data_IF_531039105480
#
_entry.id   IF_531039105480
#
_cell.length_a   1.000
_cell.length_b   1.000
_cell.length_c   1.000
_cell.angle_alpha   90.00
_cell.angle_beta   90.00
_cell.angle_gamma   90.00
#
_symmetry.space_group_name_H-M   'P 1'
#
loop_
_entity.id
_entity.type
_entity.pdbx_description
1 polymer ?
#
# COMPACT_ATOMS: atom_id res chain seq x y z
N UNK A 1 -0.81 -7.33 -25.35
CA UNK A 1 -1.60 -7.45 -24.29
C UNK A 1 -0.40 -8.24 -23.20
N UNK A 2 -1.07 -7.72 -22.19
CA UNK A 2 0.18 -8.16 -20.52
C UNK A 2 0.04 -9.50 -20.31
N UNK A 3 0.77 -10.13 -20.02
CA UNK A 3 0.72 -11.47 -19.50
C UNK A 3 0.79 -11.77 -18.33
N UNK A 4 2.02 -10.87 -17.52
CA UNK A 4 2.35 -10.69 -16.24
C UNK A 4 1.87 -9.52 -15.65
N UNK A 5 1.33 -9.29 -14.61
CA UNK A 5 1.73 -7.86 -13.98
C UNK A 5 1.65 -7.69 -12.33
N UNK A 6 2.14 -7.12 -11.55
CA UNK A 6 2.53 -6.87 -9.94
C UNK A 6 1.27 -6.45 -9.90
N UNK A 7 0.82 -6.48 -8.81
CA UNK A 7 -0.60 -5.93 -7.75
C UNK A 7 -0.49 -6.11 -6.30
N UNK A 8 -1.39 -5.98 -5.56
CA UNK A 8 -1.45 -5.87 -4.42
C UNK A 8 -2.61 -6.53 -3.90
N UNK A 9 -2.70 -7.80 -3.03
CA UNK A 9 -3.49 -8.78 -2.84
C UNK A 9 -4.66 -8.09 -2.00
N UNK A 10 -4.60 -7.32 -0.70
CA UNK A 10 -6.12 -6.87 -0.31
C UNK A 10 -6.64 -5.76 -1.61
N UNK A 11 -6.02 -4.43 -1.92
CA UNK A 11 -6.68 -3.49 -2.74
C UNK A 11 -7.25 -3.92 -4.29
N UNK A 12 -6.86 -5.02 -4.63
CA UNK A 12 -7.27 -6.24 -6.01
C UNK A 12 -8.20 -6.71 -5.41
N UNK A 13 -8.21 -6.95 -4.24
CA UNK A 13 -9.46 -8.10 -3.35
C UNK A 13 -10.51 -6.86 -3.68
N UNK A 14 -10.37 -5.59 -2.75
CA UNK A 14 -11.49 -4.78 -2.49
C UNK A 14 -12.01 -4.07 -4.18
N UNK A 15 -11.09 -4.53 -4.82
CA UNK A 15 -11.62 -3.63 -6.15
C UNK A 15 -12.81 -4.67 -7.02
N UNK A 16 -12.53 -6.02 -6.96
CA UNK A 16 -13.04 -6.84 -6.96
C UNK A 16 -14.38 -6.92 -6.55
N UNK A 17 -14.30 -7.16 -5.11
CA UNK A 17 -15.32 -7.50 -3.77
C UNK A 17 -15.54 -6.45 -3.27
N UNK A 18 -15.90 -5.61 -3.13
CA UNK A 18 -16.27 -4.36 -1.99
C UNK A 18 -16.51 -4.88 -0.54
N UNK A 19 -17.16 -5.99 -0.46
CA UNK A 19 -17.75 -6.78 0.56
C UNK A 19 -16.83 -7.70 1.23
N UNK A 20 -15.41 -7.86 0.49
CA UNK A 20 -14.65 -9.06 1.28
C UNK A 20 -14.34 -8.99 2.61
N UNK A 21 -14.89 -9.96 3.63
CA UNK A 21 -14.60 -9.82 5.04
C UNK A 21 -13.57 -10.81 5.31
N UNK A 22 -12.74 -10.81 4.40
CA UNK A 22 -10.81 -11.77 4.86
C UNK A 22 -10.59 -10.62 5.52
N UNK A 23 -9.21 -10.95 6.43
CA UNK A 23 -8.46 -10.27 7.14
C UNK A 23 -7.05 -10.66 7.42
N UNK A 24 -6.82 -12.01 7.55
CA UNK A 24 -5.44 -12.00 7.06
C UNK A 24 -4.88 -12.55 5.49
N UNK A 25 -3.50 -12.52 5.99
CA UNK A 25 -3.31 -12.15 4.83
C UNK A 25 -3.63 -13.70 3.92
N UNK A 26 -3.21 -14.80 4.71
CA UNK A 26 -4.00 -15.97 3.83
C UNK A 26 -5.53 -15.98 3.39
N UNK A 27 -5.99 -15.43 4.42
CA UNK A 27 -7.90 -15.42 3.56
C UNK A 27 -7.71 -14.34 2.46
N UNK A 28 -7.07 -13.11 2.88
CA UNK A 28 -7.03 -12.38 1.75
C UNK A 28 -6.67 -12.90 0.29
N UNK A 29 -5.40 -13.58 0.11
CA UNK A 29 -4.94 -14.19 -1.00
C UNK A 29 -6.38 -15.22 -1.17
N UNK A 30 -6.79 -16.23 -0.61
CA UNK A 30 -7.81 -17.05 -0.97
C UNK A 30 -9.06 -17.02 -2.15
N UNK A 31 -9.04 -15.47 -1.00
CA UNK A 31 -10.25 -14.80 -1.70
C UNK A 31 -10.36 -14.04 -3.13
N UNK A 32 -8.87 -13.72 -3.16
CA UNK A 32 -8.29 -12.98 -4.23
C UNK A 32 -8.41 -14.01 -5.86
N UNK A 33 -7.97 -14.97 -5.22
CA UNK A 33 -7.84 -16.03 -6.17
C UNK A 33 -8.69 -17.11 -6.73
N UNK A 34 -10.21 -16.66 -5.60
CA UNK A 34 -11.42 -16.72 -6.30
C UNK A 34 -12.13 -15.52 -7.04
N UNK A 35 -12.34 -14.32 -6.68
CA UNK A 35 -12.83 -13.39 -6.99
C UNK A 35 -12.34 -13.27 -8.57
N UNK A 36 -11.14 -13.84 -8.65
CA UNK A 36 -10.21 -13.14 -10.50
C UNK A 36 -10.94 -13.25 -11.21
N UNK A 37 -11.01 -12.62 -12.38
CA UNK A 37 -11.94 -13.38 -13.44
C UNK A 37 -11.33 -14.74 -14.41
N UNK A 38 -11.76 -15.23 -14.79
CA UNK A 38 -11.51 -16.34 -15.67
C UNK A 38 -10.03 -15.95 -16.73
N UNK A 39 -9.01 -17.06 -16.95
CA UNK A 39 -8.46 -16.61 -17.78
C UNK A 39 -6.73 -15.47 -16.81
N UNK A 40 -7.12 -15.22 -15.46
CA UNK A 40 -6.00 -14.91 -14.56
C UNK A 40 -6.28 -16.02 -13.79
N UNK A 41 -4.75 -15.45 -13.03
CA UNK A 41 -4.74 -16.42 -11.85
C UNK A 41 -3.48 -15.50 -11.35
N UNK A 42 -3.47 -15.66 -9.75
CA UNK A 42 -2.59 -15.25 -8.89
C UNK A 42 -1.55 -16.02 -8.76
N UNK A 43 -0.43 -15.65 -8.91
CA UNK A 43 1.33 -16.63 -8.43
C UNK A 43 1.77 -16.36 -7.06
N UNK A 44 2.32 -17.06 -6.77
CA UNK A 44 2.48 -16.68 -4.87
C UNK A 44 2.88 -15.51 -4.66
N UNK A 45 2.10 -15.09 -3.92
CA UNK A 45 2.40 -13.70 -3.20
C UNK A 45 3.97 -13.60 -2.48
N UNK A 46 4.47 -12.55 -2.06
CA UNK A 46 5.80 -12.21 -2.13
C UNK A 46 5.57 -11.56 -0.34
N UNK A 47 6.51 -12.29 0.63
CA UNK A 47 6.56 -11.83 2.09
C UNK A 47 6.57 -9.95 1.58
N UNK A 48 6.81 -9.42 0.71
CA UNK A 48 6.71 -7.61 0.97
C UNK A 48 5.16 -7.62 0.60
N UNK A 49 4.50 -6.19 1.95
CA UNK A 49 3.93 -5.58 1.69
C UNK A 49 4.03 -4.32 1.63
N UNK A 50 2.97 -3.59 1.20
CA UNK A 50 2.89 -2.73 0.74
C UNK A 50 1.31 -1.98 0.38
N UNK A 51 0.93 -1.53 1.65
CA UNK A 51 -0.31 -0.89 1.74
C UNK A 51 -0.79 0.34 2.15
N UNK A 52 -2.19 0.10 1.64
CA UNK A 52 -2.29 1.80 2.53
C UNK A 52 -2.40 2.22 3.61
N UNK A 53 -2.06 3.25 4.20
CA UNK A 53 -2.03 3.85 5.82
C UNK A 53 -2.29 4.95 5.90
N UNK A 54 -2.97 5.25 7.05
CA UNK A 54 -3.01 6.68 7.63
C UNK A 54 -1.76 7.09 8.31
N UNK A 55 -1.63 8.60 7.98
CA UNK A 55 -0.16 8.83 8.72
C UNK A 55 -0.61 10.42 8.82
N UNK A 56 0.24 11.15 10.16
CA UNK A 56 0.41 12.64 10.67
C UNK A 56 1.37 12.66 10.43
N UNK A 57 1.75 14.13 10.81
CA UNK A 57 2.83 14.37 11.11
C UNK A 57 3.36 13.83 12.48
N UNK A 58 4.48 13.95 13.16
CA UNK A 58 5.04 13.27 14.17
C UNK A 58 5.10 14.14 15.27
N UNK A 59 4.86 15.65 15.25
CA UNK A 59 4.33 16.66 16.14
C UNK A 59 2.98 16.60 16.20
N UNK A 60 2.00 16.42 15.41
CA UNK A 60 0.44 16.55 15.27
C UNK A 60 0.24 15.36 16.24
N UNK A 61 0.75 13.80 16.08
CA UNK A 61 0.72 12.64 17.09
C UNK A 61 0.95 12.77 18.14
N UNK A 62 2.22 13.72 18.59
CA UNK A 62 2.96 14.03 20.16
C UNK A 62 1.76 15.29 20.77
N UNK A 63 1.09 16.11 19.80
CA UNK A 63 0.36 17.24 20.73
C UNK A 63 -1.07 16.92 20.74
N UNK A 64 -1.83 15.99 19.69
CA UNK A 64 -2.76 15.09 20.20
C UNK A 64 -2.86 13.97 20.55
N UNK A 65 -2.05 13.67 21.45
CA UNK A 65 -2.35 12.08 21.58
C UNK A 65 -2.40 10.71 21.00
N UNK A 66 -2.04 10.95 19.35
CA UNK A 66 -2.58 10.11 18.79
C UNK A 66 -1.89 8.68 18.18
N UNK A 67 -2.00 7.78 18.30
CA UNK A 67 -1.18 6.41 17.98
C UNK A 67 -1.85 5.71 17.06
N UNK A 68 -3.08 6.05 16.98
CA UNK A 68 -4.01 4.56 16.33
C UNK A 68 -5.40 5.56 15.48
N UNK A 69 -5.85 5.26 14.51
CA UNK A 69 -7.00 5.37 13.71
C UNK A 69 -7.67 6.19 14.53
N UNK A 70 -7.97 5.27 15.46
CA UNK A 70 -9.26 5.43 16.95
C UNK A 70 -9.32 6.67 17.25
N UNK A 71 -7.86 7.12 17.55
CA UNK A 71 -7.39 8.34 18.60
C UNK A 71 -7.96 9.76 17.73
N UNK A 72 -8.07 9.84 16.70
CA UNK A 72 -8.23 10.94 15.87
C UNK A 72 -10.05 11.47 15.97
N UNK A 73 -10.41 10.63 16.68
CA UNK A 73 -11.83 11.34 16.93
C UNK A 73 -12.09 12.46 18.02
N UNK A 74 -11.23 12.76 18.56
CA UNK A 74 -11.03 13.42 19.62
C UNK A 74 -10.02 14.79 18.77
N UNK A 75 -9.21 14.25 18.03
CA UNK A 75 -8.06 15.55 17.52
C UNK A 75 -8.38 16.73 16.67
N UNK A 76 -10.22 17.13 16.56
CA UNK A 76 -10.89 18.13 16.31
C UNK A 76 -11.12 18.08 14.61
N UNK A 77 -10.99 19.41 13.86
CA UNK A 77 -11.56 19.38 12.52
C UNK A 77 -9.90 18.50 11.42
N UNK A 78 -10.34 17.67 10.76
CA UNK A 78 -9.55 16.97 9.44
C UNK A 78 -9.53 17.38 8.71
N UNK A 79 -8.57 16.84 7.48
CA UNK A 79 -9.10 16.78 6.27
C UNK A 79 -7.84 15.84 5.95
N UNK A 80 -8.66 14.41 4.96
CA UNK A 80 -7.83 13.52 4.52
C UNK A 80 -7.36 14.04 2.94
N UNK A 81 -6.15 14.04 2.87
CA UNK A 81 -5.84 14.20 1.65
C UNK A 81 -5.38 12.76 1.00
N UNK A 82 -5.42 12.44 0.04
CA UNK A 82 -4.94 11.32 -1.05
C UNK A 82 -5.61 11.55 -2.54
N UNK A 83 -5.34 10.21 -3.34
CA UNK A 83 -6.03 10.30 -4.57
C UNK A 83 -7.40 10.44 -4.77
N UNK A 84 -8.01 10.93 -5.37
CA UNK A 84 -9.43 11.00 -5.89
C UNK A 84 -9.97 9.66 -5.61
N UNK A 85 -9.62 8.65 -5.99
CA UNK A 85 -10.52 7.33 -6.04
C UNK A 85 -10.61 7.11 -4.31
N UNK A 86 -9.45 7.48 -3.59
CA UNK A 86 -9.84 7.09 -1.95
C UNK A 86 -11.20 7.97 -1.08
N UNK A 87 -11.41 9.44 -2.06
CA UNK A 87 -12.73 9.18 -1.43
C UNK A 87 -14.00 8.56 -1.68
N UNK A 88 -14.10 7.79 -2.46
CA UNK A 88 -15.13 6.16 -2.43
C UNK A 88 -14.68 5.19 -1.92
N UNK A 89 -13.27 4.49 -1.77
CA UNK A 89 -13.08 3.21 -1.35
C UNK A 89 -13.27 3.16 -0.17
N UNK A 90 -13.58 1.43 0.45
CA UNK A 90 -14.17 0.79 1.40
C UNK A 90 -13.75 1.96 2.81
N UNK A 91 -12.25 2.01 2.48
CA UNK A 91 -11.46 2.38 3.50
C UNK A 91 -10.74 4.12 3.65
N UNK A 92 -11.48 4.55 2.52
CA UNK A 92 -11.79 6.23 2.41
C UNK A 92 -12.63 7.26 3.52
N UNK A 93 -12.59 8.09 3.29
CA UNK A 93 -14.01 9.19 4.39
C UNK A 93 -15.09 8.22 5.17
N UNK A 94 -15.74 7.90 4.41
CA UNK A 94 -17.03 6.77 4.41
C UNK A 94 -16.48 5.61 5.55
N UNK A 95 -15.21 5.03 5.50
CA UNK A 95 -14.94 3.97 6.08
C UNK A 95 -14.05 4.36 7.26
N UNK A 96 -13.42 5.39 7.74
CA UNK A 96 -13.25 6.17 8.86
C UNK A 96 -14.41 6.15 9.99
N UNK A 97 -15.39 7.15 9.21
CA UNK A 97 -16.41 6.96 9.99
C UNK A 97 -16.78 6.27 10.93
N UNK A 98 -17.43 4.72 9.62
CA UNK A 98 -18.36 3.86 9.66
C UNK A 98 -17.07 2.64 11.02
N UNK A 99 -15.96 2.92 10.49
CA UNK A 99 -15.53 1.69 11.63
C UNK A 99 -14.54 2.32 13.04
N UNK A 100 -14.42 3.50 12.73
CA UNK A 100 -13.61 4.69 13.78
C UNK A 100 -14.00 5.42 14.17
N UNK A 101 -15.67 6.00 13.89
CA UNK A 101 -16.26 7.34 14.35
C UNK A 101 -15.62 8.65 13.83
N UNK A 102 -14.44 8.76 12.68
CA UNK A 102 -13.35 9.81 12.37
C UNK A 102 -14.26 10.00 11.22
N UNK A 103 -14.75 11.55 11.46
CA UNK A 103 -15.05 12.84 10.38
C UNK A 103 -13.99 13.07 10.13
N UNK A 104 -13.40 13.23 8.46
CA UNK A 104 -12.77 14.06 8.34
C UNK A 104 -13.78 14.79 6.20
N UNK A 105 -13.01 15.84 6.25
CA UNK A 105 -12.85 16.60 4.84
C UNK A 105 -12.44 16.46 4.05
N UNK A 106 -12.34 16.23 2.48
CA UNK A 106 -11.44 15.57 1.97
C UNK A 106 -11.05 16.33 0.73
N UNK A 107 -9.42 16.28 0.26
CA UNK A 107 -8.84 17.11 -0.51
C UNK A 107 -8.45 16.10 -1.37
N UNK A 108 -8.34 16.43 -2.74
CA UNK A 108 -7.88 15.46 -3.79
C UNK A 108 -6.19 15.83 -3.83
N UNK A 109 -5.35 14.93 -4.07
CA UNK A 109 -4.22 15.13 -3.82
C UNK A 109 -3.22 14.05 -5.02
N UNK A 110 -3.23 14.13 -6.45
CA UNK A 110 -3.32 13.08 -7.17
C UNK A 110 -1.27 12.51 -7.24
N UNK A 111 -0.94 12.42 -6.58
CA UNK A 111 0.19 12.03 -6.35
C UNK A 111 0.61 10.57 -5.58
N UNK A 112 0.00 9.69 -5.02
CA UNK A 112 -0.26 8.62 -4.50
C UNK A 112 0.47 8.47 -3.24
N UNK A 113 0.37 9.51 -2.40
CA UNK A 113 1.03 9.80 -1.16
C UNK A 113 1.95 10.16 -1.38
N UNK A 114 2.97 10.94 -2.51
CA UNK A 114 4.32 11.03 -2.78
C UNK A 114 4.24 12.62 -2.00
N UNK A 115 5.66 13.08 -2.76
CA UNK A 115 5.64 14.25 -2.64
C UNK A 115 4.95 15.78 -2.42
N UNK A 116 3.65 15.66 -3.27
CA UNK A 116 2.72 16.42 -2.96
C UNK A 116 1.89 16.35 -1.67
N UNK A 117 1.51 15.60 -1.78
CA UNK A 117 1.12 14.81 -0.24
C UNK A 117 1.54 15.02 0.75
N UNK A 118 2.94 14.41 0.51
CA UNK A 118 3.86 14.71 2.23
C UNK A 118 4.36 16.25 2.47
N UNK A 119 4.39 17.03 1.54
CA UNK A 119 4.24 18.86 1.35
C UNK A 119 3.20 19.33 2.17
N UNK A 120 1.88 18.83 1.69
CA UNK A 120 0.45 19.15 1.93
C UNK A 120 0.65 19.45 3.62
N UNK A 121 0.48 17.68 3.96
CA UNK A 121 0.43 17.27 5.47
C UNK A 121 1.98 17.91 5.89
N UNK A 122 2.82 18.20 5.54
CA UNK A 122 3.98 19.06 6.60
C UNK A 122 3.64 20.35 6.65
N UNK A 123 2.99 21.22 5.61
CA UNK A 123 2.65 22.73 5.60
C UNK A 123 1.35 22.79 6.55
N UNK A 124 1.21 21.80 6.66
CA UNK A 124 -0.47 21.64 7.58
C UNK A 124 -1.91 22.01 6.73
N UNK A 125 -1.68 22.15 5.65
CA UNK A 125 -3.13 21.67 4.82
C UNK A 125 -3.62 21.22 4.73
N UNK A 126 -3.44 19.73 5.17
CA UNK A 126 -3.97 18.57 5.69
C UNK A 126 -3.33 18.73 6.95
N UNK A 127 -4.18 17.09 7.87
CA UNK A 127 -3.63 16.92 9.15
C UNK A 127 -3.67 14.90 8.70
N UNK A 128 -4.12 14.18 7.98
CA UNK A 128 -4.22 13.32 7.65
C UNK A 128 -3.92 13.06 6.40
N UNK A 129 -3.08 12.04 5.48
CA UNK A 129 -2.81 11.79 4.51
C UNK A 129 -2.91 10.07 4.34
N UNK A 130 -3.19 9.48 3.24
CA UNK A 130 -3.22 8.54 2.89
C UNK A 130 -1.77 8.14 2.11
N UNK A 131 -0.95 7.22 2.53
CA UNK A 131 0.99 7.14 2.23
C UNK A 131 0.75 5.21 2.00
N UNK A 132 1.73 4.91 1.43
CA UNK A 132 1.88 3.58 1.28
C UNK A 132 2.82 3.50 2.26
N UNK A 133 2.80 1.85 2.40
CA UNK A 133 3.72 1.80 3.43
C UNK A 133 5.22 1.47 3.28
N UNK A 134 5.62 1.42 1.60
CA UNK A 134 6.72 1.86 1.31
C UNK A 134 7.13 2.94 1.05
N UNK A 135 6.69 4.07 1.25
CA UNK A 135 7.18 5.03 1.08
C UNK A 135 8.27 5.53 2.04
N UNK A 136 9.61 5.81 0.87
CA UNK A 136 11.00 6.16 2.31
C UNK A 136 10.77 7.00 3.05
N UNK A 137 10.01 8.21 3.15
CA UNK A 137 9.73 8.91 3.74
C UNK A 137 9.22 9.07 5.73
N UNK A 138 8.51 7.88 4.87
CA UNK A 138 7.84 7.58 6.59
C UNK A 138 8.96 6.77 7.49
N UNK A 139 10.30 6.33 7.02
CA UNK A 139 11.49 6.35 7.54
C UNK A 139 12.36 7.86 8.26
N UNK A 140 12.03 8.49 7.69
CA UNK A 140 12.88 9.77 8.22
C UNK A 140 12.12 10.51 9.71
N UNK A 141 11.68 9.70 10.38
CA UNK A 141 10.85 10.07 11.44
C UNK A 141 9.98 11.68 11.94
N UNK A 142 9.92 11.94 11.04
CA UNK A 142 9.19 13.22 10.76
C UNK A 142 7.81 13.01 10.51
N UNK A 143 7.57 11.77 10.29
CA UNK A 143 5.79 11.23 9.80
C UNK A 143 5.66 9.75 10.91
N UNK A 144 4.36 9.72 11.48
CA UNK A 144 4.17 8.62 12.10
C UNK A 144 2.88 8.13 11.35
N UNK A 145 2.81 6.83 11.17
CA UNK A 145 1.74 5.73 10.51
C UNK A 145 1.61 5.33 11.85
N UNK A 146 -0.41 5.75 11.65
CA UNK A 146 -1.15 5.51 12.81
C UNK A 146 -1.91 3.75 12.63
N UNK A 147 -1.68 3.07 13.44
CA UNK A 147 -2.42 2.02 13.95
C UNK A 147 -3.43 1.88 13.85
N UNK A 148 -4.19 0.34 12.78
CA UNK A 148 -5.44 0.12 12.37
C UNK A 148 -5.41 -1.46 12.92
N UNK A 149 -6.21 -1.00 14.33
CA UNK A 149 -6.44 -2.42 15.45
C UNK A 149 -7.80 -2.85 14.79
N UNK A 150 -8.68 -2.05 14.37
CA UNK A 150 -10.01 -2.63 13.57
C UNK A 150 -9.91 -3.04 12.24
N UNK A 151 -8.95 -3.00 11.56
CA UNK A 151 -9.03 -3.72 10.16
C UNK A 151 -9.41 -3.21 9.33
N UNK A 152 -9.37 -1.06 9.27
CA UNK A 152 -9.64 -0.52 8.05
C UNK A 152 -9.15 -0.91 6.57
N UNK A 153 -7.66 -1.10 6.74
CA UNK A 153 -7.10 -1.65 5.39
C UNK A 153 -7.08 -3.11 5.36
N UNK A 154 -7.31 -3.85 4.23
CA UNK A 154 -6.76 -5.18 4.24
C UNK A 154 -5.58 -5.54 4.09
N UNK A 155 -4.89 -6.64 4.68
CA UNK A 155 -3.77 -7.10 4.67
C UNK A 155 -3.27 -6.98 2.63
N UNK A 156 -2.00 -6.44 2.50
CA UNK A 156 -1.74 -6.20 0.93
C UNK A 156 -0.09 -6.55 0.41
N UNK A 157 -0.10 -7.51 0.21
CA UNK A 157 1.14 -8.16 -0.37
C UNK A 157 1.27 -7.80 -1.67
N UNK A 158 2.59 -8.23 -2.32
CA UNK A 158 3.14 -7.92 -3.29
C UNK A 158 2.69 -9.09 -4.46
N UNK A 159 1.52 -9.51 -5.53
CA UNK A 159 0.90 -10.58 -5.78
C UNK A 159 1.63 -10.69 -7.82
N UNK A 160 2.11 -11.43 -8.38
CA UNK A 160 1.99 -11.41 -9.55
C UNK A 160 0.87 -11.85 -9.98
N UNK A 161 -0.14 -10.89 -10.80
CA UNK A 161 -1.20 -11.34 -12.04
C UNK A 161 -0.50 -12.20 -13.23
N UNK A 162 -0.72 -12.99 -13.69
CA UNK A 162 -0.72 -14.17 -14.41
C UNK A 162 -1.25 -14.63 -16.03
N UNK A 163 -1.36 -14.12 -16.74
CA UNK A 163 -2.66 -14.59 -17.45
C UNK A 163 -2.57 -16.65 -17.79
N UNK A 164 -3.12 -17.11 -18.73
CA UNK A 164 -3.31 -18.60 -18.78
C UNK A 164 -2.74 -19.28 -19.92
N UNK A 165 -1.73 -17.91 -20.32
CA UNK A 165 -0.22 -17.98 -21.37
C UNK A 165 0.34 -18.29 -20.64
N UNK A 166 1.05 -17.66 -19.52
CA UNK A 166 2.16 -17.97 -18.92
C UNK A 166 2.15 -19.54 -18.57
N UNK A 167 3.38 -20.40 -18.76
CA UNK A 167 3.80 -21.76 -18.23
C UNK A 167 4.10 -21.88 -17.08
N UNK A 168 4.49 -22.91 -16.57
CA UNK A 168 4.98 -23.32 -15.34
C UNK A 168 5.89 -23.23 -15.15
N UNK A 169 6.94 -23.22 -15.83
CA UNK A 169 8.79 -23.13 -16.17
C UNK A 169 8.63 -21.16 -16.01
N UNK A 170 7.89 -20.45 -16.35
CA UNK A 170 8.21 -18.82 -16.56
C UNK A 170 7.40 -18.72 -14.78
N UNK A 171 6.32 -19.36 -14.77
CA UNK A 171 5.37 -19.20 -13.06
C UNK A 171 6.30 -19.15 -12.29
N UNK A 172 7.32 -20.29 -11.95
CA UNK A 172 8.52 -21.08 -11.54
C UNK A 172 9.11 -19.35 -10.81
N UNK A 173 9.84 -19.29 -12.39
CA UNK A 173 11.04 -18.45 -12.19
C UNK A 173 10.33 -17.03 -11.39
N UNK A 174 8.89 -16.69 -11.23
CA UNK A 174 8.26 -15.27 -11.64
C UNK A 174 8.21 -15.81 -9.82
N UNK A 175 7.61 -17.04 -9.26
CA UNK A 175 7.84 -17.30 -7.81
C UNK A 175 8.87 -16.93 -6.74
N UNK A 176 10.29 -17.32 -7.85
CA UNK A 176 11.29 -17.75 -6.69
C UNK A 176 11.41 -15.93 -6.82
N UNK A 177 11.11 -15.09 -7.36
CA UNK A 177 11.44 -13.32 -7.73
C UNK A 177 10.66 -13.10 -6.52
N UNK A 178 9.11 -13.45 -6.56
CA UNK A 178 8.52 -13.11 -5.80
C UNK A 178 8.35 -13.48 -3.82
N UNK A 179 9.40 -14.58 -3.84
CA UNK A 179 9.37 -15.28 -2.90
C UNK A 179 10.80 -14.33 -1.81
N UNK A 180 11.53 -13.82 -3.10
CA UNK A 180 12.68 -13.43 -2.17
C UNK A 180 12.48 -11.44 -1.71
N UNK A 181 11.46 -10.71 -2.39
CA UNK A 181 11.27 -9.40 -2.53
C UNK A 181 10.43 -9.21 -0.95
N UNK A 182 11.13 -8.65 -0.16
CA UNK A 182 10.70 -8.05 1.41
C UNK A 182 10.13 -6.66 1.41
N UNK A 183 9.59 -6.46 2.68
CA UNK A 183 9.05 -4.83 2.30
C UNK A 183 10.29 -3.83 2.68
N UNK A 184 11.22 -4.40 3.38
CA UNK A 184 12.50 -3.56 3.27
C UNK A 184 13.14 -3.43 1.95
N UNK A 185 12.86 -4.19 0.83
CA UNK A 185 13.59 -3.77 -0.42
C UNK A 185 12.17 -3.55 -1.41
N UNK A 186 11.27 -3.21 -1.14
CA UNK A 186 10.40 -2.33 -1.49
C UNK A 186 10.89 -0.29 -1.06
N UNK A 187 11.31 -0.37 0.37
CA UNK A 187 11.43 0.93 0.51
C UNK A 187 12.98 1.32 -0.43
N UNK A 188 13.56 0.55 0.07
CA UNK A 188 15.46 0.43 -0.57
C UNK A 188 14.81 1.05 -2.39
N UNK A 189 14.30 -0.13 -2.78
CA UNK A 189 13.62 0.41 -4.10
C UNK A 189 13.37 1.77 -4.68
N UNK A 190 12.04 2.02 -4.17
CA UNK A 190 11.49 3.56 -3.91
C UNK A 190 12.88 4.48 -3.21
N UNK A 191 13.64 4.12 -2.52
CA UNK A 191 14.15 5.14 -2.10
C UNK A 191 15.35 5.48 -3.46
N UNK A 192 15.88 4.52 -4.10
CA UNK A 192 17.03 4.34 -5.06
C UNK A 192 16.15 5.03 -6.22
N UNK A 193 14.53 4.84 -6.12
CA UNK A 193 14.16 5.85 -7.63
C UNK A 193 14.00 6.96 -7.19
N UNK A 194 13.47 7.63 -6.33
CA UNK A 194 12.95 8.83 -5.71
C UNK A 194 14.23 10.09 -5.00
N UNK A 195 15.18 9.65 -4.25
CA UNK A 195 16.28 9.82 -3.84
C UNK A 195 17.36 10.16 -4.87
N UNK A 196 18.15 8.60 -5.17
CA UNK A 196 19.08 8.57 -5.96
C UNK A 196 18.81 8.55 -7.79
N UNK A 197 17.90 8.88 -7.92
CA UNK A 197 17.38 8.84 -9.44
C UNK A 197 17.62 7.85 -10.17
N UNK A 198 17.59 6.50 -10.13
CA UNK A 198 18.23 5.35 -10.62
C UNK A 198 16.95 5.20 -11.49
N UNK A 199 17.39 5.01 -12.88
CA UNK A 199 16.43 3.67 -13.54
C UNK A 199 15.77 2.40 -12.83
N UNK A 200 14.34 2.12 -13.48
CA UNK A 200 14.22 1.11 -12.83
C UNK A 200 14.53 -0.10 -13.61
N UNK A 201 15.33 -0.11 -14.20
CA UNK A 201 15.89 -1.54 -14.72
C UNK A 201 17.65 -1.59 -14.33
N UNK A 202 18.19 -0.53 -13.96
CA UNK A 202 19.10 -0.62 -13.04
C UNK A 202 18.83 -0.68 -11.31
N UNK A 203 17.80 -0.29 -10.88
CA UNK A 203 17.39 -0.57 -9.43
C UNK A 203 16.92 -2.47 -9.73
N UNK A 204 16.28 -2.50 -10.64
CA UNK A 204 15.56 -4.15 -10.74
C UNK A 204 16.97 -5.38 -10.54
N UNK A 205 18.03 -4.84 -11.62
CA UNK A 205 19.18 -5.41 -12.09
C UNK A 205 20.23 -5.14 -10.92
N UNK A 206 20.36 -4.28 -10.22
CA UNK A 206 21.09 -3.92 -8.56
C UNK A 206 20.34 -5.05 -7.58
N UNK A 207 19.10 -5.49 -7.65
CA UNK A 207 18.41 -5.88 -6.70
C UNK A 207 18.59 -7.51 -7.44
N UNK A 208 18.22 -7.87 -7.80
CA UNK A 208 18.42 -9.15 -8.40
C UNK A 208 19.93 -10.16 -8.15
N UNK A 209 20.41 -9.13 -8.87
CA UNK A 209 22.03 -9.49 -8.52
C UNK A 209 22.13 -10.13 -6.80
N UNK A 210 21.86 -8.96 -6.09
CA UNK A 210 22.04 -8.89 -4.40
C UNK A 210 21.56 -10.36 -4.33
N UNK A 211 20.03 -10.71 -4.47
CA UNK A 211 19.55 -11.71 -3.71
C UNK A 211 20.30 -12.97 -4.98
N UNK A 212 21.37 -13.28 -5.50
CA UNK A 212 21.61 -14.56 -6.14
C UNK A 212 20.68 -14.79 -7.76
N UNK A 213 19.61 -14.17 -8.11
CA UNK A 213 18.67 -14.77 -8.98
C UNK A 213 18.77 -13.87 -10.18
N UNK A 214 20.05 -13.11 -10.62
CA UNK A 214 20.51 -13.12 -12.00
C UNK A 214 21.99 -14.24 -11.66
N UNK A 215 21.80 -15.40 -13.37
CA UNK A 215 22.52 -16.13 -13.95
C UNK A 215 23.86 -15.62 -14.39
#
# INVERSE_FOLDING_TARGET
AIDVFPEYTGNLLQYLDQNASARTSQEVYDALATALPMGLRALDQSPATDQDSYVVTSTFAAEHSVTSIGDLAGAGPLVLGGNSELETRPYGPMGLAQTYGVSVDFTPIEDSGGPLTIKALTDGDIQLANIYSSDPALAEGTLTVLEDPDGLFLASHVVPLASSRVGEDAAAVINRVSGALTSTDLVEMNRASTKDQKSASQIAREWLASKGLLD
#
